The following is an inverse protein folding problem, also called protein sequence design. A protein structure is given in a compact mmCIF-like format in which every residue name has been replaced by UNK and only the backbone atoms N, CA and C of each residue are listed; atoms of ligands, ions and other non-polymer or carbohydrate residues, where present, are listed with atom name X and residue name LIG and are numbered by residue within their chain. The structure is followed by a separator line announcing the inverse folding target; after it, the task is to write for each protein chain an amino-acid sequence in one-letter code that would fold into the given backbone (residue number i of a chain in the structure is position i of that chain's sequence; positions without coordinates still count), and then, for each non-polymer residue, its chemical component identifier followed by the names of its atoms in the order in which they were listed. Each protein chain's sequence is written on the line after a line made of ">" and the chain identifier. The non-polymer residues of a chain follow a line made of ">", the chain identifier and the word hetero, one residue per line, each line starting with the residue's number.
data_IF_239559902314
#
_entry.id   IF_239559902314
#
_cell.length_a   1.000
_cell.length_b   1.000
_cell.length_c   1.000
_cell.angle_alpha   90.00
_cell.angle_beta   90.00
_cell.angle_gamma   90.00
#
_symmetry.space_group_name_H-M   'P 1'
#
loop_
_entity.id
_entity.type
_entity.pdbx_description
1 polymer ?
#
# COMPACT_ATOMS: atom_id res chain seq x y z
N UNK A 1 13.04 -19.14 -6.36
CA UNK A 1 11.90 -18.75 -5.59
C UNK A 1 11.26 -17.62 -6.26
N UNK A 2 9.76 -17.78 -6.79
CA UNK A 2 8.88 -16.74 -7.91
C UNK A 2 8.84 -15.61 -6.43
N UNK A 3 9.03 -14.50 -7.09
CA UNK A 3 8.96 -13.15 -5.92
C UNK A 3 8.33 -12.28 -7.48
N UNK A 4 7.08 -11.78 -6.59
CA UNK A 4 5.97 -10.83 -7.36
C UNK A 4 6.44 -9.10 -6.75
N UNK A 5 6.52 -8.52 -7.18
CA UNK A 5 6.34 -7.00 -6.78
C UNK A 5 5.16 -6.18 -7.26
N UNK A 6 3.92 -5.84 -6.29
CA UNK A 6 2.87 -4.68 -6.97
C UNK A 6 3.57 -3.53 -6.17
N UNK A 7 3.30 -2.60 -6.76
CA UNK A 7 3.31 -0.60 -6.21
C UNK A 7 2.61 0.14 -6.31
N UNK A 8 1.77 0.22 -5.19
CA UNK A 8 0.83 1.67 -5.19
C UNK A 8 1.40 2.40 -4.79
N UNK A 9 1.45 3.52 -4.97
CA UNK A 9 1.59 4.60 -5.07
C UNK A 9 0.78 6.31 -4.70
N UNK A 10 0.75 6.95 -3.48
CA UNK A 10 -0.38 7.65 -3.04
C UNK A 10 0.02 9.12 -3.17
N UNK A 11 -0.09 10.23 -3.54
CA UNK A 11 0.23 11.66 -2.76
C UNK A 11 -1.03 12.37 -2.76
N UNK A 12 -0.89 13.08 -1.19
CA UNK A 12 -2.60 14.02 -1.18
C UNK A 12 -1.49 15.20 -0.81
N UNK A 13 -1.88 16.27 -0.93
CA UNK A 13 -1.49 18.15 -0.40
C UNK A 13 -2.69 17.93 0.78
N UNK A 14 -2.60 18.01 1.59
CA UNK A 14 -3.07 18.97 3.05
C UNK A 14 -2.74 20.37 3.08
N UNK A 15 -4.00 21.22 2.47
CA UNK A 15 -3.82 22.16 2.87
C UNK A 15 -4.20 22.65 4.22
N UNK A 16 -3.66 23.41 4.73
CA UNK A 16 -4.11 24.46 6.43
C UNK A 16 -5.04 24.67 5.80
N UNK A 17 -6.38 25.01 6.96
CA UNK A 17 -7.68 25.92 6.55
C UNK A 17 -6.95 26.91 7.37
N UNK A 18 -7.65 28.24 5.96
CA UNK A 18 -7.13 29.50 6.03
C UNK A 18 -7.30 29.97 7.36
N UNK A 19 -6.30 31.09 7.72
CA UNK A 19 -6.22 32.01 8.64
C UNK A 19 -7.08 31.67 9.82
N UNK A 20 -7.29 31.08 11.00
CA UNK A 20 -8.14 31.02 11.99
C UNK A 20 -8.83 29.88 12.47
N UNK A 21 -9.21 29.14 11.57
CA UNK A 21 -9.72 27.47 11.93
C UNK A 21 -8.43 26.59 12.42
N UNK A 22 -8.33 26.30 13.71
CA UNK A 22 -7.86 25.09 14.41
C UNK A 22 -8.30 23.92 13.72
N UNK A 23 -9.14 23.91 13.01
CA UNK A 23 -9.53 22.30 12.61
C UNK A 23 -8.04 21.89 11.85
N UNK A 24 -7.40 21.15 12.69
CA UNK A 24 -6.69 19.81 11.76
C UNK A 24 -7.90 18.64 11.03
N UNK A 25 -6.90 18.09 10.17
CA UNK A 25 -7.24 17.44 9.19
C UNK A 25 -7.18 15.85 9.96
N UNK A 26 -8.40 15.21 10.11
CA UNK A 26 -8.38 14.00 10.31
C UNK A 26 -7.88 13.00 9.22
N UNK A 27 -6.79 12.46 9.03
CA UNK A 27 -6.10 11.47 7.68
C UNK A 27 -5.96 10.12 8.41
N UNK A 28 -6.71 9.78 7.76
CA UNK A 28 -6.78 7.77 7.46
C UNK A 28 -5.97 7.26 6.52
N UNK A 29 -5.23 6.40 6.57
CA UNK A 29 -4.22 5.69 5.92
C UNK A 29 -4.89 3.96 5.68
N UNK A 30 -5.35 3.57 4.74
CA UNK A 30 -6.13 2.25 4.57
C UNK A 30 -5.42 1.58 3.65
N UNK A 31 -4.68 0.27 3.88
CA UNK A 31 -4.33 -0.56 2.71
C UNK A 31 -5.32 -2.09 2.78
N UNK A 32 -6.15 -2.48 1.99
CA UNK A 32 -6.57 -3.90 1.71
C UNK A 32 -6.09 -4.80 0.78
N UNK A 33 -6.16 -5.18 1.13
CA UNK A 33 -4.78 -6.99 -0.23
C UNK A 33 -5.87 -7.90 -0.49
N UNK A 34 -5.90 -8.17 -1.48
CA UNK A 34 -6.29 -9.84 -1.98
C UNK A 34 -5.58 -10.85 -1.99
N UNK A 35 -6.03 -12.11 -1.76
CA UNK A 35 -4.74 -12.91 -1.91
C UNK A 35 -4.19 -13.30 -0.57
N UNK A 36 -3.16 -13.87 -0.69
CA UNK A 36 -2.24 -14.46 0.34
C UNK A 36 -1.20 -13.83 -0.27
N UNK A 37 -0.70 -12.93 0.56
CA UNK A 37 0.09 -11.55 0.26
C UNK A 37 0.96 -10.64 1.63
N UNK A 38 2.18 -10.79 1.32
CA UNK A 38 2.86 -9.78 2.07
C UNK A 38 3.02 -8.49 1.81
N UNK A 39 2.81 -7.60 2.65
CA UNK A 39 2.60 -5.91 2.31
C UNK A 39 4.00 -5.61 3.15
N UNK A 40 4.33 -4.51 2.80
CA UNK A 40 5.37 -3.14 3.38
C UNK A 40 4.84 -2.47 2.58
N UNK A 41 4.83 -1.11 3.86
CA UNK A 41 3.81 0.09 3.28
C UNK A 41 5.02 1.65 3.74
N UNK A 42 5.50 2.15 3.27
CA UNK A 42 6.00 3.57 3.91
C UNK A 42 4.91 4.67 4.30
N UNK A 43 4.86 5.41 4.95
CA UNK A 43 3.86 6.61 5.42
C UNK A 43 4.34 8.29 6.12
N UNK A 44 3.52 9.21 5.38
CA UNK A 44 3.89 10.21 6.37
C UNK A 44 3.07 10.40 7.31
N UNK A 45 3.34 10.65 8.59
CA UNK A 45 2.86 10.47 9.81
C UNK A 45 2.33 12.28 10.19
N UNK A 46 1.55 12.51 11.22
CA UNK A 46 1.13 13.99 11.36
C UNK A 46 2.43 14.77 11.69
N UNK A 47 3.76 14.54 11.89
CA UNK A 47 5.06 15.25 12.00
C UNK A 47 5.68 15.31 10.78
N UNK A 48 5.41 14.55 9.38
CA UNK A 48 6.09 14.47 8.47
C UNK A 48 7.26 12.98 8.42
N UNK A 49 7.14 12.56 9.53
CA UNK A 49 8.14 11.44 9.45
C UNK A 49 7.91 9.97 9.07
N UNK A 50 8.56 9.68 8.10
CA UNK A 50 8.06 8.43 7.60
C UNK A 50 8.61 7.03 8.02
N UNK A 51 7.28 6.75 8.47
CA UNK A 51 7.23 5.02 9.25
C UNK A 51 6.98 4.20 8.28
N UNK A 52 7.29 2.89 8.46
CA UNK A 52 7.59 1.54 8.06
C UNK A 52 6.78 0.85 8.45
N UNK A 53 5.98 0.29 7.79
CA UNK A 53 5.00 -0.49 8.24
C UNK A 53 5.26 -1.97 7.56
N UNK A 54 4.64 -2.96 8.01
CA UNK A 54 4.37 -4.24 7.29
C UNK A 54 3.66 -5.14 7.87
N UNK A 55 2.45 -5.67 6.52
CA UNK A 55 1.14 -6.69 7.03
C UNK A 55 1.06 -8.08 6.31
N UNK A 56 0.28 -8.61 6.80
CA UNK A 56 0.22 -9.93 6.24
C UNK A 56 -1.34 -9.93 5.87
N UNK A 57 -1.79 -11.29 5.02
CA UNK A 57 -3.18 -10.88 5.03
C UNK A 57 -4.11 -11.33 5.93
N UNK A 58 -5.00 -11.19 5.26
CA UNK A 58 -6.42 -11.21 5.85
C UNK A 58 -7.14 -10.40 7.11
N UNK A 59 -6.97 -9.20 6.87
CA UNK A 59 -6.97 -7.96 7.59
C UNK A 59 -6.61 -6.63 6.96
N UNK A 60 -7.28 -5.71 6.93
CA UNK A 60 -7.11 -4.26 6.24
C UNK A 60 -6.57 -3.58 7.15
N UNK A 61 -5.05 -3.06 7.01
CA UNK A 61 -4.39 -2.25 8.03
C UNK A 61 -5.01 -0.77 8.17
N UNK A 62 -5.35 -0.47 8.86
CA UNK A 62 -5.74 1.57 9.09
C UNK A 62 -4.67 1.61 9.80
N UNK A 63 -4.40 2.99 9.99
CA UNK A 63 -3.75 4.02 10.52
C UNK A 63 -4.84 5.32 10.33
N UNK A 64 -5.04 6.05 11.66
CA UNK A 64 -5.66 6.95 11.58
C UNK A 64 -4.57 8.31 12.62
N UNK A 65 -4.61 9.50 12.19
CA UNK A 65 -3.72 10.69 13.17
C UNK A 65 -4.51 12.04 12.43
N UNK A 66 -4.34 12.92 13.06
CA UNK A 66 -4.89 14.58 13.20
C UNK A 66 -3.31 15.23 12.76
N UNK A 67 -3.71 15.61 11.58
CA UNK A 67 -2.67 16.46 10.97
C UNK A 67 -2.84 18.04 11.25
N UNK A 68 -1.56 18.36 11.81
CA UNK A 68 -1.45 19.71 12.53
C UNK A 68 -1.20 20.92 11.78
N UNK A 69 -0.73 20.16 10.63
CA UNK A 69 0.11 21.20 9.50
C UNK A 69 -0.29 21.16 8.26
N UNK A 70 0.05 22.17 7.66
CA UNK A 70 0.37 22.09 5.80
C UNK A 70 1.17 21.58 5.58
N UNK A 71 0.97 20.00 4.91
CA UNK A 71 1.85 19.69 4.62
C UNK A 71 1.51 18.47 3.54
N UNK A 72 2.48 18.10 3.12
CA UNK A 72 2.34 16.64 1.49
C UNK A 72 2.16 15.82 2.52
N UNK A 73 1.27 14.61 2.33
CA UNK A 73 0.69 13.39 2.63
C UNK A 73 0.87 12.54 1.68
N UNK A 74 1.86 11.01 2.15
CA UNK A 74 2.01 10.11 1.02
C UNK A 74 1.38 8.90 1.93
N UNK A 75 1.46 7.81 1.00
CA UNK A 75 1.11 6.44 1.39
C UNK A 75 1.56 5.40 -0.05
N UNK A 76 3.27 4.90 0.22
CA UNK A 76 3.66 3.74 -0.30
C UNK A 76 2.98 2.90 -0.05
N UNK A 77 2.61 1.62 -1.11
CA UNK A 77 2.12 0.55 -0.64
C UNK A 77 3.26 -0.93 -1.24
N UNK A 78 4.14 -1.35 -1.11
CA UNK A 78 4.47 -2.54 -1.92
C UNK A 78 4.45 -3.86 -1.39
N UNK A 79 3.95 -4.84 -2.49
CA UNK A 79 2.87 -5.79 -1.85
C UNK A 79 3.96 -6.74 -2.25
N UNK A 80 4.70 -7.64 -1.85
CA UNK A 80 5.63 -9.02 -1.92
C UNK A 80 5.16 -9.88 -1.98
N UNK A 81 4.42 -11.08 -2.67
CA UNK A 81 3.91 -12.27 -2.79
C UNK A 81 4.66 -13.29 -2.16
N UNK A 82 4.66 -14.03 -1.13
CA UNK A 82 5.26 -15.46 -0.17
C UNK A 82 4.30 -16.33 -0.89
N UNK A 83 5.11 -17.17 -1.71
CA UNK A 83 4.70 -18.48 -2.19
C UNK A 83 3.85 -19.58 -1.45
N UNK A 84 2.92 -20.51 -1.87
CA UNK A 84 2.39 -20.74 -3.01
C UNK A 84 1.06 -20.39 -2.98
N UNK A 85 0.85 -19.11 -4.11
CA UNK A 85 -0.83 -19.19 -4.72
C UNK A 85 -0.39 -19.57 -6.23
N UNK A 86 -2.00 -19.84 -6.51
CA UNK A 86 -2.36 -20.34 -7.59
C UNK A 86 -2.40 -19.16 -8.86
N UNK A 87 -1.08 -19.47 -9.61
CA UNK A 87 -0.52 -18.08 -10.56
C UNK A 87 -1.73 -17.78 -11.31
N UNK A 88 -2.60 -18.11 -11.36
CA UNK A 88 -4.17 -17.58 -12.03
C UNK A 88 -4.96 -16.83 -11.09
N UNK A 89 -4.85 -16.39 -9.66
CA UNK A 89 -5.05 -15.80 -8.66
C UNK A 89 -4.41 -14.47 -8.94
N UNK A 90 -5.09 -13.19 -9.30
CA UNK A 90 -4.17 -11.76 -9.06
C UNK A 90 -4.64 -11.31 -7.91
N UNK A 91 -3.30 -10.86 -7.52
CA UNK A 91 -3.43 -10.71 -6.38
C UNK A 91 -3.38 -8.85 -6.50
N UNK A 92 -4.35 -8.15 -5.32
CA UNK A 92 -4.53 -6.70 -5.67
C UNK A 92 -4.55 -6.55 -4.39
N UNK A 93 -3.61 -4.87 -4.53
CA UNK A 93 -3.08 -4.32 -3.28
C UNK A 93 -3.85 -2.74 -3.69
N UNK A 94 -4.80 -2.56 -2.37
CA UNK A 94 -5.64 -0.97 -2.62
C UNK A 94 -5.02 -0.63 -1.81
N UNK A 95 -4.54 0.88 -1.54
CA UNK A 95 -3.97 2.10 -1.23
C UNK A 95 -5.35 3.32 -0.77
N UNK A 96 -5.68 3.40 0.15
CA UNK A 96 -6.69 5.08 0.63
C UNK A 96 -6.13 5.77 1.13
N UNK A 97 -6.33 6.85 1.01
CA UNK A 97 -6.23 8.28 1.64
C UNK A 97 -7.56 8.72 1.60
N UNK A 98 -7.49 8.94 2.99
CA UNK A 98 -8.85 9.47 3.40
C UNK A 98 -8.87 11.13 4.28
N UNK A 99 -9.31 11.79 3.94
CA UNK A 99 -8.90 13.25 4.63
C UNK A 99 -10.61 13.72 5.50
N UNK A 100 -10.71 13.84 6.79
CA UNK A 100 -12.25 14.08 7.41
C UNK A 100 -13.19 13.27 7.06
N UNK A 101 -13.02 12.03 7.30
CA UNK A 101 -13.62 10.77 6.17
C UNK A 101 -13.74 10.71 4.76
N UNK A 102 -13.53 12.10 4.12
CA UNK A 102 -13.71 11.50 2.43
C UNK A 102 -12.56 10.68 2.17
N UNK A 103 -12.78 10.01 1.08
CA UNK A 103 -11.81 9.30 0.21
C UNK A 103 -11.28 10.06 -0.65
N UNK A 104 -9.78 10.65 -0.74
CA UNK A 104 -9.26 12.17 -1.27
C UNK A 104 -8.15 11.15 -2.55
N UNK A 105 -8.38 10.02 -2.55
CA UNK A 105 -7.17 9.32 -3.47
C UNK A 105 -7.09 7.64 -3.09
N UNK A 106 -7.22 6.97 -4.25
CA UNK A 106 -6.81 5.55 -4.04
C UNK A 106 -6.25 5.61 -5.50
N UNK A 107 -4.72 4.14 -4.99
CA UNK A 107 -4.79 3.84 -6.22
C UNK A 107 -4.43 2.01 -5.89
N UNK A 108 -4.39 1.17 -7.25
CA UNK A 108 -4.53 -0.28 -7.33
C UNK A 108 -3.36 -1.02 -8.27
N UNK A 109 -2.66 -1.47 -6.98
CA UNK A 109 -1.58 -2.22 -7.66
C UNK A 109 -1.94 -3.99 -7.63
N UNK A 110 -2.39 -3.81 -8.79
CA UNK A 110 -2.87 -6.03 -9.39
C UNK A 110 -1.46 -6.12 -10.17
N UNK A 111 -1.37 -7.61 -10.04
CA UNK A 111 -0.40 -8.41 -10.65
C UNK A 111 -0.66 -10.03 -10.29
N UNK A 112 -0.06 -11.02 -11.17
CA UNK A 112 -0.56 -12.39 -10.72
C UNK A 112 1.16 -12.64 -10.99
N UNK A 113 1.06 -13.91 -9.35
CA UNK A 113 2.05 -14.70 -9.86
C UNK A 113 2.98 -15.44 -10.81
N UNK A 114 3.78 -14.64 -11.64
CA UNK A 114 4.47 -15.57 -12.51
C UNK A 114 5.42 -16.48 -12.40
N UNK A 115 4.64 -17.42 -12.79
CA UNK A 115 5.75 -18.74 -13.04
C UNK A 115 6.66 -18.45 -13.65
N UNK A 116 8.14 -18.28 -13.69
CA UNK A 116 9.54 -18.14 -13.40
C UNK A 116 9.80 -20.18 -14.00
N UNK A 117 9.81 -20.03 -15.75
CA UNK A 117 9.79 -21.67 -16.02
C UNK A 117 11.40 -21.21 -15.68
N UNK A 118 12.08 -22.16 -15.19
CA UNK A 118 13.71 -21.64 -15.56
C UNK A 118 14.19 -22.42 -16.57
N UNK A 119 14.73 -21.38 -17.33
CA UNK A 119 14.83 -22.33 -18.87
C UNK A 119 15.66 -23.33 -19.25
N UNK A 120 16.34 -23.78 -17.40
CA UNK A 120 17.33 -24.84 -17.33
C UNK A 120 16.94 -26.01 -17.44
N UNK A 121 15.69 -26.09 -16.67
CA UNK A 121 14.53 -26.89 -16.25
C UNK A 121 14.39 -28.25 -16.78
N UNK A 122 14.86 -28.25 -18.60
CA UNK A 122 14.65 -29.14 -18.94
C UNK A 122 16.27 -29.71 -19.87
N UNK A 123 17.08 -29.64 -19.49
CA UNK A 123 18.34 -30.20 -20.16
C UNK A 123 18.71 -31.43 -19.12
N UNK A 124 17.85 -32.25 -18.15
CA UNK A 124 18.04 -33.32 -17.68
C UNK A 124 17.33 -34.25 -17.30
N UNK A 125 16.84 -34.83 -19.00
CA UNK A 125 16.40 -36.10 -19.08
C UNK A 125 17.12 -36.50 -20.55
N UNK A 126 18.18 -37.26 -20.58
CA UNK A 126 18.27 -37.95 -21.74
C UNK A 126 20.13 -38.84 -21.29
#
# INVERSE_FOLDING_TARGET
>A
MKRFLAVAVLFVACKKGSSGSSTSAQVKYEVKTSGVANWTGNYLDATNSATLVQGQTSSDWIVTFTNQVSAPRYLQIQVSVLTPMDPSVPVTAIAIIYVNGKIVKTDTASGYAQQIVDPYSNYLLN
#
